data_IF_658566769898
#
_entry.id   IF_658566769898
#
_cell.length_a   1.000
_cell.length_b   1.000
_cell.length_c   1.000
_cell.angle_alpha   90.00
_cell.angle_beta   90.00
_cell.angle_gamma   90.00
#
_symmetry.space_group_name_H-M   'P 1'
#
loop_
_entity.id
_entity.type
_entity.pdbx_description
1 polymer ?
2 non-polymer ?
3 water ?
#
# COMPACT_ATOMS: atom_id res chain seq x y z
N UNK A 2 10.54 -1.67 -13.65
CA UNK A 2 10.64 -2.75 -14.68
C UNK A 2 11.37 -2.25 -15.92
N UNK A 3 12.43 -2.95 -16.30
CA UNK A 3 13.23 -2.57 -17.48
C UNK A 3 13.28 -3.68 -18.52
N UNK A 4 12.61 -4.79 -18.24
CA UNK A 4 12.60 -5.93 -19.14
C UNK A 4 11.20 -6.45 -19.42
N UNK A 5 10.97 -6.82 -20.67
CA UNK A 5 9.71 -7.41 -21.08
C UNK A 5 10.14 -8.71 -21.76
N UNK A 6 9.82 -9.84 -21.15
CA UNK A 6 10.19 -11.13 -21.73
C UNK A 6 9.14 -11.54 -22.74
N UNK A 7 9.52 -12.38 -23.68
CA UNK A 7 8.58 -12.86 -24.69
C UNK A 7 7.42 -13.54 -23.98
N UNK A 8 6.22 -13.28 -24.49
CA UNK A 8 5.02 -13.84 -23.91
C UNK A 8 4.39 -12.90 -22.91
N UNK A 9 5.16 -11.91 -22.44
CA UNK A 9 4.65 -10.96 -21.46
C UNK A 9 4.03 -9.74 -22.10
N UNK A 10 3.25 -9.03 -21.30
CA UNK A 10 2.51 -7.87 -21.74
C UNK A 10 2.68 -6.62 -20.88
N UNK A 11 2.73 -5.47 -21.54
CA UNK A 11 2.80 -4.19 -20.85
C UNK A 11 1.44 -3.60 -21.22
N UNK A 12 0.57 -3.41 -20.24
CA UNK A 12 -0.76 -2.87 -20.52
C UNK A 12 -0.80 -1.37 -20.59
N UNK A 13 -1.93 -0.85 -21.07
CA UNK A 13 -2.13 0.58 -21.25
C UNK A 13 -1.66 1.41 -20.08
N UNK A 14 -0.88 2.45 -20.41
CA UNK A 14 -0.35 3.41 -19.44
C UNK A 14 0.73 2.88 -18.51
N UNK A 15 1.28 1.71 -18.83
CA UNK A 15 2.36 1.14 -18.03
C UNK A 15 3.63 1.33 -18.82
N UNK A 16 4.77 1.36 -18.14
CA UNK A 16 6.02 1.58 -18.84
C UNK A 16 7.18 0.75 -18.36
N UNK A 17 8.24 0.77 -19.17
CA UNK A 17 9.50 0.13 -18.82
C UNK A 17 10.29 1.38 -18.43
N UNK A 18 11.25 1.23 -17.54
CA UNK A 18 12.02 2.37 -17.10
C UNK A 18 13.45 1.99 -16.78
N UNK A 19 14.39 2.81 -17.22
CA UNK A 19 15.80 2.57 -16.98
C UNK A 19 16.51 3.91 -16.97
N UNK A 20 17.15 4.24 -15.85
CA UNK A 20 17.84 5.51 -15.77
C UNK A 20 16.87 6.65 -16.01
N UNK A 21 17.24 7.56 -16.90
CA UNK A 21 16.42 8.71 -17.22
C UNK A 21 15.35 8.39 -18.24
N UNK A 22 15.34 7.15 -18.73
CA UNK A 22 14.40 6.76 -19.77
C UNK A 22 13.18 5.98 -19.37
N UNK A 23 12.11 6.21 -20.13
CA UNK A 23 10.85 5.53 -19.93
C UNK A 23 10.28 5.17 -21.29
N UNK A 24 9.68 4.00 -21.38
CA UNK A 24 9.05 3.55 -22.63
C UNK A 24 7.64 3.22 -22.19
N UNK A 25 6.69 4.00 -22.66
CA UNK A 25 5.30 3.83 -22.26
C UNK A 25 4.38 3.47 -23.39
N UNK A 26 3.53 2.47 -23.19
CA UNK A 26 2.55 2.16 -24.21
C UNK A 26 1.31 2.90 -23.68
N UNK A 27 0.88 3.93 -24.40
CA UNK A 27 -0.26 4.73 -23.99
C UNK A 27 -1.58 4.07 -24.34
N UNK A 28 -2.61 4.38 -23.57
CA UNK A 28 -3.94 3.83 -23.79
C UNK A 28 -4.37 4.07 -25.23
N UNK A 29 -4.09 5.27 -25.73
CA UNK A 29 -4.47 5.61 -27.09
C UNK A 29 -3.55 5.08 -28.19
N UNK A 30 -2.77 4.06 -27.83
CA UNK A 30 -1.93 3.34 -28.77
C UNK A 30 -0.58 3.85 -29.27
N UNK A 31 -0.14 4.99 -28.78
CA UNK A 31 1.16 5.50 -29.18
C UNK A 31 2.18 4.91 -28.21
N UNK A 32 3.26 4.34 -28.73
CA UNK A 32 4.33 3.81 -27.89
C UNK A 32 5.32 4.96 -27.89
N UNK A 33 5.64 5.47 -26.71
CA UNK A 33 6.50 6.64 -26.62
C UNK A 33 7.72 6.44 -25.73
N UNK A 34 8.86 6.93 -26.18
CA UNK A 34 10.10 6.84 -25.41
C UNK A 34 10.41 8.23 -24.89
N UNK A 35 10.64 8.33 -23.58
CA UNK A 35 10.93 9.61 -22.94
C UNK A 35 12.29 9.62 -22.27
N UNK A 36 12.89 10.80 -22.19
CA UNK A 36 14.14 10.98 -21.49
C UNK A 36 13.82 12.13 -20.56
N UNK A 37 13.76 11.83 -19.28
CA UNK A 37 13.38 12.82 -18.27
C UNK A 37 12.08 13.52 -18.66
N UNK A 38 11.13 12.71 -19.13
CA UNK A 38 9.83 13.25 -19.50
C UNK A 38 9.72 13.87 -20.90
N UNK A 39 10.86 14.03 -21.56
CA UNK A 39 10.88 14.61 -22.91
C UNK A 39 10.72 13.52 -23.94
N UNK A 40 9.71 13.67 -24.79
CA UNK A 40 9.45 12.67 -25.83
C UNK A 40 10.56 12.69 -26.87
N UNK A 41 11.33 11.60 -26.92
CA UNK A 41 12.42 11.50 -27.89
C UNK A 41 12.09 10.63 -29.10
N UNK A 42 11.11 9.74 -28.96
CA UNK A 42 10.70 8.87 -30.06
C UNK A 42 9.31 8.35 -29.77
N UNK A 43 8.57 8.05 -30.82
CA UNK A 43 7.23 7.48 -30.67
C UNK A 43 6.92 6.64 -31.90
N UNK A 44 6.04 5.66 -31.72
CA UNK A 44 5.64 4.81 -32.84
C UNK A 44 4.76 5.64 -33.77
N UNK A 45 4.30 6.79 -33.26
CA UNK A 45 3.44 7.69 -34.02
C UNK A 45 2.13 7.03 -34.37
N UNK A 46 1.54 6.39 -33.38
CA UNK A 46 0.26 5.70 -33.55
C UNK A 46 -0.79 6.18 -32.55
N UNK A 47 -0.67 7.43 -32.10
CA UNK A 47 -1.64 7.98 -31.16
C UNK A 47 -3.03 7.99 -31.77
N UNK A 48 -4.03 7.64 -30.95
CA UNK A 48 -5.42 7.59 -31.37
C UNK A 48 -5.74 6.63 -32.49
N UNK A 49 -4.86 5.68 -32.77
CA UNK A 49 -5.12 4.70 -33.82
C UNK A 49 -5.93 3.55 -33.23
N UNK A 50 -6.20 3.63 -31.94
CA UNK A 50 -6.97 2.62 -31.25
C UNK A 50 -7.11 3.01 -29.78
N UNK A 51 -7.72 2.14 -28.98
CA UNK A 51 -7.86 2.42 -27.56
C UNK A 51 -7.57 1.15 -26.76
N UNK A 52 -7.30 1.32 -25.47
CA UNK A 52 -7.00 0.20 -24.59
C UNK A 52 -5.87 -0.65 -25.11
N UNK A 53 -4.87 0.00 -25.71
CA UNK A 53 -3.74 -0.71 -26.29
C UNK A 53 -2.81 -1.38 -25.29
N UNK A 54 -2.05 -2.34 -25.78
CA UNK A 54 -1.07 -3.07 -24.97
C UNK A 54 0.11 -3.39 -25.85
N UNK A 55 1.25 -3.68 -25.21
CA UNK A 55 2.48 -4.01 -25.91
C UNK A 55 2.90 -5.42 -25.51
N UNK A 56 3.25 -6.25 -26.48
CA UNK A 56 3.69 -7.60 -26.14
C UNK A 56 4.85 -8.04 -27.04
N UNK A 57 5.69 -8.94 -26.50
CA UNK A 57 6.82 -9.47 -27.23
C UNK A 57 6.47 -10.92 -27.56
N UNK A 58 6.43 -11.24 -28.84
CA UNK A 58 6.06 -12.58 -29.27
C UNK A 58 7.19 -13.60 -29.08
N UNK A 59 6.85 -14.88 -29.21
CA UNK A 59 7.82 -15.96 -29.05
C UNK A 59 8.92 -15.94 -30.11
N UNK A 60 8.72 -15.19 -31.20
CA UNK A 60 9.77 -15.12 -32.23
C UNK A 60 10.53 -13.79 -32.15
N UNK A 61 10.32 -13.05 -31.07
CA UNK A 61 11.02 -11.80 -30.87
C UNK A 61 10.38 -10.56 -31.46
N UNK A 62 9.28 -10.74 -32.18
CA UNK A 62 8.58 -9.60 -32.79
C UNK A 62 7.88 -8.81 -31.68
N UNK A 63 8.02 -7.48 -31.74
CA UNK A 63 7.41 -6.60 -30.76
C UNK A 63 6.16 -6.02 -31.39
N UNK A 64 5.02 -6.15 -30.72
CA UNK A 64 3.78 -5.65 -31.31
C UNK A 64 2.86 -4.92 -30.36
N UNK A 65 2.18 -3.90 -30.90
CA UNK A 65 1.19 -3.13 -30.16
C UNK A 65 -0.16 -3.66 -30.64
N UNK A 66 -1.01 -4.11 -29.71
CA UNK A 66 -2.36 -4.57 -30.07
C UNK A 66 -3.34 -3.62 -29.42
N UNK A 67 -4.44 -3.31 -30.10
CA UNK A 67 -5.44 -2.48 -29.45
C UNK A 67 -6.40 -3.44 -28.76
N UNK A 68 -7.43 -2.92 -28.10
CA UNK A 68 -8.34 -3.79 -27.36
C UNK A 68 -9.10 -4.81 -28.20
N UNK A 69 -9.14 -4.60 -29.52
CA UNK A 69 -9.81 -5.53 -30.43
C UNK A 69 -8.79 -6.45 -31.12
N UNK A 70 -7.57 -6.41 -30.61
CA UNK A 70 -6.45 -7.22 -31.11
C UNK A 70 -5.90 -6.89 -32.49
N UNK A 71 -6.16 -5.68 -32.96
CA UNK A 71 -5.59 -5.29 -34.24
C UNK A 71 -4.13 -4.95 -33.97
N UNK A 72 -3.26 -5.34 -34.90
CA UNK A 72 -1.83 -5.07 -34.83
C UNK A 72 -1.66 -3.62 -35.28
N UNK A 73 -1.45 -2.73 -34.33
CA UNK A 73 -1.29 -1.30 -34.61
C UNK A 73 0.10 -0.90 -35.09
N UNK A 74 1.12 -1.54 -34.55
CA UNK A 74 2.50 -1.24 -34.89
C UNK A 74 3.35 -2.42 -34.45
N UNK A 75 4.48 -2.64 -35.13
CA UNK A 75 5.34 -3.71 -34.71
C UNK A 75 6.76 -3.47 -35.15
N UNK A 76 7.71 -4.15 -34.53
CA UNK A 76 9.09 -4.01 -34.94
C UNK A 76 9.20 -4.73 -36.28
N UNK A 77 8.26 -5.65 -36.52
CA UNK A 77 8.21 -6.42 -37.76
C UNK A 77 9.55 -7.07 -38.05
N UNK A 78 10.13 -7.66 -37.02
CA UNK A 78 11.41 -8.31 -37.12
C UNK A 78 11.32 -9.56 -36.24
N UNK A 79 11.60 -10.72 -36.82
CA UNK A 79 11.52 -11.96 -36.06
C UNK A 79 12.68 -12.89 -36.30
N UNK A 80 12.88 -13.78 -35.33
CA UNK A 80 13.92 -14.78 -35.40
C UNK A 80 13.27 -16.13 -35.21
N UNK A 81 14.05 -17.15 -34.88
CA UNK A 81 13.48 -18.47 -34.65
C UNK A 81 12.61 -18.42 -33.41
N UNK A 82 11.57 -19.25 -33.36
CA UNK A 82 10.73 -19.27 -32.18
C UNK A 82 11.55 -19.74 -30.98
N UNK A 83 11.28 -19.12 -29.84
CA UNK A 83 11.99 -19.46 -28.63
C UNK A 83 11.64 -18.47 -27.54
N UNK A 84 12.66 -17.95 -26.86
CA UNK A 84 12.45 -16.98 -25.80
C UNK A 84 13.36 -15.79 -26.04
N UNK A 85 12.78 -14.60 -25.96
CA UNK A 85 13.50 -13.35 -26.17
C UNK A 85 13.31 -12.38 -25.01
N UNK A 86 14.11 -11.33 -25.00
CA UNK A 86 14.00 -10.33 -23.96
C UNK A 86 14.19 -8.92 -24.51
N UNK A 87 13.21 -8.06 -24.23
CA UNK A 87 13.28 -6.66 -24.61
C UNK A 87 13.82 -5.93 -23.38
N UNK A 88 14.94 -5.25 -23.56
CA UNK A 88 15.56 -4.51 -22.48
C UNK A 88 15.60 -3.01 -22.76
N UNK A 89 15.06 -2.22 -21.84
CA UNK A 89 15.15 -0.77 -21.98
C UNK A 89 16.45 -0.51 -21.22
N UNK A 90 17.44 -0.02 -21.95
CA UNK A 90 18.75 0.24 -21.38
C UNK A 90 18.95 1.66 -20.87
N UNK A 91 19.85 1.81 -19.91
CA UNK A 91 20.10 3.11 -19.33
C UNK A 91 20.61 4.11 -20.37
N UNK A 92 21.07 3.63 -21.51
CA UNK A 92 21.53 4.54 -22.55
C UNK A 92 20.39 4.99 -23.45
N UNK A 93 19.18 4.58 -23.11
CA UNK A 93 18.02 5.00 -23.90
C UNK A 93 17.53 4.06 -24.97
N UNK A 94 18.35 3.08 -25.35
CA UNK A 94 17.92 2.16 -26.38
C UNK A 94 17.10 1.01 -25.80
N UNK A 95 16.07 0.59 -26.52
CA UNK A 95 15.32 -0.58 -26.08
C UNK A 95 15.63 -1.63 -27.14
N UNK A 96 16.35 -2.66 -26.69
CA UNK A 96 16.85 -3.69 -27.58
C UNK A 96 16.23 -5.06 -27.30
N UNK A 97 15.94 -5.78 -28.38
CA UNK A 97 15.38 -7.13 -28.25
C UNK A 97 16.52 -8.11 -28.49
N UNK A 98 16.81 -8.91 -27.46
CA UNK A 98 17.86 -9.92 -27.50
C UNK A 98 17.27 -11.32 -27.53
N UNK A 99 17.86 -12.19 -28.34
CA UNK A 99 17.38 -13.56 -28.39
C UNK A 99 17.77 -14.33 -29.62
N UNK A 100 17.48 -15.64 -29.67
CA UNK A 100 16.82 -16.37 -28.58
C UNK A 100 17.79 -16.70 -27.45
N UNK A 101 17.42 -17.65 -26.59
CA UNK A 101 18.27 -18.01 -25.48
C UNK A 101 19.57 -18.64 -25.95
N UNK A 102 20.69 -18.14 -25.43
CA UNK A 102 22.00 -18.68 -25.77
C UNK A 102 22.40 -19.69 -24.73
N UNK A 103 22.19 -19.33 -23.46
CA UNK A 103 22.57 -20.21 -22.36
C UNK A 103 21.78 -20.03 -21.09
N UNK A 104 21.70 -21.12 -20.35
CA UNK A 104 21.06 -21.21 -19.06
C UNK A 104 21.53 -22.58 -18.57
N UNK A 105 21.28 -22.90 -17.31
CA UNK A 105 21.69 -24.18 -16.74
C UNK A 105 20.91 -25.37 -17.32
N UNK A 106 21.51 -26.56 -17.23
CA UNK A 106 20.84 -27.75 -17.75
C UNK A 106 21.63 -28.46 -18.84
N UNK A 107 21.37 -29.77 -19.06
CA UNK A 107 22.04 -30.58 -20.06
C UNK A 107 22.42 -29.82 -21.32
N UNK A 108 21.57 -29.90 -22.34
CA UNK A 108 21.79 -29.21 -23.61
C UNK A 108 21.37 -27.75 -23.44
N UNK A 109 21.97 -27.08 -22.47
CA UNK A 109 21.64 -25.69 -22.21
C UNK A 109 22.35 -24.66 -23.05
N UNK A 110 23.26 -25.09 -23.92
CA UNK A 110 23.99 -24.14 -24.77
C UNK A 110 23.58 -24.29 -26.23
N UNK A 111 23.12 -23.18 -26.82
CA UNK A 111 22.66 -23.17 -28.20
C UNK A 111 23.80 -23.31 -29.21
N UNK A 112 23.62 -24.24 -30.15
CA UNK A 112 24.60 -24.52 -31.19
C UNK A 112 25.90 -25.04 -30.57
N UNK B 2 19.88 -3.66 -10.03
CA UNK B 2 19.90 -4.08 -11.45
C UNK B 2 19.63 -5.57 -11.61
N UNK B 3 18.96 -5.93 -12.70
CA UNK B 3 18.62 -7.31 -12.99
C UNK B 3 19.23 -7.75 -14.31
N UNK B 4 19.92 -6.83 -14.98
CA UNK B 4 20.50 -7.12 -16.28
C UNK B 4 21.99 -6.81 -16.35
N UNK B 5 22.73 -7.68 -17.03
CA UNK B 5 24.16 -7.47 -17.26
C UNK B 5 24.32 -7.58 -18.77
N UNK B 6 24.68 -6.49 -19.42
CA UNK B 6 24.83 -6.49 -20.87
C UNK B 6 26.26 -6.84 -21.26
N UNK B 7 26.46 -7.28 -22.50
CA UNK B 7 27.81 -7.59 -22.96
C UNK B 7 28.68 -6.37 -22.74
N UNK B 8 29.93 -6.61 -22.35
CA UNK B 8 30.83 -5.51 -22.11
C UNK B 8 30.73 -4.94 -20.71
N UNK B 9 29.71 -5.35 -19.95
CA UNK B 9 29.54 -4.86 -18.59
C UNK B 9 30.10 -5.86 -17.60
N UNK B 10 30.40 -5.36 -16.41
CA UNK B 10 30.97 -6.20 -15.36
C UNK B 10 30.29 -5.95 -14.01
N UNK B 11 30.05 -7.04 -13.30
CA UNK B 11 29.47 -6.98 -11.97
C UNK B 11 30.73 -7.18 -11.12
N UNK B 12 31.04 -6.21 -10.28
CA UNK B 12 32.24 -6.30 -9.47
C UNK B 12 32.05 -7.02 -8.16
N UNK B 13 33.17 -7.36 -7.51
CA UNK B 13 33.16 -8.10 -6.25
C UNK B 13 32.14 -7.59 -5.24
N UNK B 14 31.39 -8.54 -4.68
CA UNK B 14 30.39 -8.27 -3.66
C UNK B 14 29.13 -7.56 -4.17
N UNK B 15 29.05 -7.34 -5.47
CA UNK B 15 27.87 -6.69 -6.05
C UNK B 15 27.01 -7.75 -6.69
N UNK B 16 25.71 -7.48 -6.79
CA UNK B 16 24.83 -8.48 -7.37
C UNK B 16 23.67 -7.96 -8.19
N UNK B 17 23.00 -8.90 -8.85
CA UNK B 17 21.83 -8.60 -9.65
C UNK B 17 20.68 -8.99 -8.74
N UNK B 18 19.53 -8.33 -8.90
CA UNK B 18 18.38 -8.63 -8.07
C UNK B 18 17.11 -8.61 -8.89
N UNK B 19 16.23 -9.57 -8.63
CA UNK B 19 14.96 -9.66 -9.34
C UNK B 19 13.97 -10.35 -8.43
N UNK B 20 12.94 -9.62 -8.01
CA UNK B 20 11.96 -10.20 -7.12
C UNK B 20 12.62 -10.69 -5.84
N UNK B 21 12.39 -11.96 -5.52
CA UNK B 21 12.94 -12.56 -4.31
C UNK B 21 14.32 -13.15 -4.53
N UNK B 22 14.86 -12.95 -5.74
CA UNK B 22 16.17 -13.51 -6.05
C UNK B 22 17.33 -12.52 -6.13
N UNK B 23 18.48 -12.99 -5.67
CA UNK B 23 19.70 -12.19 -5.67
C UNK B 23 20.83 -13.06 -6.24
N UNK B 24 21.67 -12.48 -7.09
CA UNK B 24 22.78 -13.20 -7.68
C UNK B 24 24.03 -12.38 -7.41
N UNK B 25 24.87 -12.89 -6.52
CA UNK B 25 26.08 -12.18 -6.11
C UNK B 25 27.39 -12.83 -6.50
N UNK B 26 28.31 -12.04 -7.07
CA UNK B 26 29.62 -12.55 -7.37
C UNK B 26 30.44 -12.13 -6.15
N UNK B 27 30.83 -13.10 -5.33
CA UNK B 27 31.58 -12.78 -4.13
C UNK B 27 33.05 -12.52 -4.43
N UNK B 28 33.67 -11.71 -3.59
CA UNK B 28 35.06 -11.37 -3.73
C UNK B 28 35.96 -12.58 -3.87
N UNK B 29 35.59 -13.69 -3.21
CA UNK B 29 36.40 -14.90 -3.27
C UNK B 29 36.04 -15.85 -4.40
N UNK B 30 35.37 -15.29 -5.40
CA UNK B 30 35.01 -16.00 -6.63
C UNK B 30 33.83 -16.95 -6.71
N UNK B 31 33.06 -17.11 -5.63
CA UNK B 31 31.90 -17.99 -5.73
C UNK B 31 30.71 -17.15 -6.20
N UNK B 32 30.03 -17.62 -7.25
CA UNK B 32 28.85 -16.91 -7.75
C UNK B 32 27.69 -17.54 -6.99
N UNK B 33 27.01 -16.75 -6.16
CA UNK B 33 25.94 -17.31 -5.35
C UNK B 33 24.55 -16.74 -5.63
N UNK B 34 23.56 -17.63 -5.71
CA UNK B 34 22.19 -17.22 -5.94
C UNK B 34 21.40 -17.40 -4.66
N UNK B 35 20.56 -16.41 -4.33
CA UNK B 35 19.76 -16.49 -3.11
C UNK B 35 18.28 -16.30 -3.39
N UNK B 36 17.45 -16.94 -2.58
CA UNK B 36 16.01 -16.79 -2.70
C UNK B 36 15.58 -16.29 -1.32
N UNK B 37 15.24 -15.01 -1.24
CA UNK B 37 14.85 -14.40 0.02
C UNK B 37 16.01 -14.44 1.01
N UNK B 38 17.20 -14.13 0.53
CA UNK B 38 18.38 -14.11 1.38
C UNK B 38 18.98 -15.46 1.74
N UNK B 39 18.41 -16.54 1.21
CA UNK B 39 18.93 -17.87 1.48
C UNK B 39 19.54 -18.51 0.24
N UNK B 40 20.80 -18.94 0.35
CA UNK B 40 21.49 -19.56 -0.77
C UNK B 40 20.81 -20.81 -1.29
N UNK B 41 20.53 -20.84 -2.60
CA UNK B 41 19.91 -22.00 -3.22
C UNK B 41 20.76 -22.54 -4.36
N UNK B 42 21.77 -21.77 -4.76
CA UNK B 42 22.69 -22.19 -5.83
C UNK B 42 24.02 -21.44 -5.74
N UNK B 43 25.06 -22.05 -6.27
CA UNK B 43 26.39 -21.45 -6.28
C UNK B 43 27.22 -22.10 -7.39
N UNK B 44 28.14 -21.32 -7.96
CA UNK B 44 29.00 -21.86 -9.01
C UNK B 44 29.96 -22.86 -8.38
N UNK B 45 30.10 -22.78 -7.06
CA UNK B 45 30.96 -23.68 -6.29
C UNK B 45 32.42 -23.44 -6.63
N UNK B 46 32.79 -22.17 -6.64
CA UNK B 46 34.16 -21.77 -6.94
C UNK B 46 34.71 -20.83 -5.87
N UNK B 47 34.21 -21.00 -4.65
CA UNK B 47 34.67 -20.19 -3.55
C UNK B 47 36.16 -20.41 -3.30
N UNK B 48 36.86 -19.31 -3.05
CA UNK B 48 38.29 -19.32 -2.79
C UNK B 48 39.18 -19.77 -3.94
N UNK B 49 38.65 -19.73 -5.16
CA UNK B 49 39.43 -20.09 -6.34
C UNK B 49 40.26 -18.85 -6.70
N UNK B 50 40.03 -17.76 -5.96
CA UNK B 50 40.75 -16.52 -6.19
C UNK B 50 40.23 -15.38 -5.33
N UNK B 51 40.65 -14.16 -5.64
CA UNK B 51 40.21 -12.98 -4.89
C UNK B 51 39.93 -11.81 -5.83
N UNK B 52 39.18 -10.83 -5.35
CA UNK B 52 38.85 -9.68 -6.16
C UNK B 52 38.16 -10.09 -7.44
N UNK B 53 37.35 -11.13 -7.35
CA UNK B 53 36.64 -11.64 -8.52
C UNK B 53 35.55 -10.73 -9.06
N UNK B 54 35.22 -10.91 -10.33
CA UNK B 54 34.19 -10.14 -11.00
C UNK B 54 33.52 -11.04 -12.02
N UNK B 55 32.30 -10.67 -12.41
CA UNK B 55 31.55 -11.44 -13.39
C UNK B 55 31.34 -10.54 -14.58
N UNK B 56 31.67 -11.01 -15.77
CA UNK B 56 31.44 -10.18 -16.95
C UNK B 56 30.85 -10.99 -18.09
N UNK B 57 30.09 -10.31 -18.94
CA UNK B 57 29.47 -10.97 -20.09
C UNK B 57 30.23 -10.48 -21.31
N UNK B 58 30.77 -11.41 -22.09
CA UNK B 58 31.54 -11.05 -23.28
C UNK B 58 30.70 -10.70 -24.50
N UNK B 59 31.32 -10.12 -25.51
CA UNK B 59 30.60 -9.76 -26.72
C UNK B 59 30.05 -10.98 -27.45
N UNK B 60 30.57 -12.16 -27.13
CA UNK B 60 30.07 -13.37 -27.78
C UNK B 60 29.08 -14.14 -26.91
N UNK B 61 28.66 -13.51 -25.82
CA UNK B 61 27.67 -14.11 -24.93
C UNK B 61 28.22 -14.99 -23.82
N UNK B 62 29.52 -15.23 -23.83
CA UNK B 62 30.12 -16.06 -22.81
C UNK B 62 30.12 -15.30 -21.48
N UNK B 63 29.73 -15.99 -20.41
CA UNK B 63 29.66 -15.38 -19.09
C UNK B 63 30.86 -15.90 -18.34
N UNK B 64 31.68 -14.99 -17.83
CA UNK B 64 32.89 -15.44 -17.16
C UNK B 64 33.18 -14.77 -15.83
N UNK B 65 33.72 -15.58 -14.90
CA UNK B 65 34.14 -15.09 -13.60
C UNK B 65 35.65 -15.00 -13.71
N UNK B 66 36.18 -13.78 -13.55
CA UNK B 66 37.62 -13.53 -13.59
C UNK B 66 38.11 -13.08 -12.22
N UNK B 67 39.30 -13.55 -11.82
CA UNK B 67 39.84 -13.10 -10.55
C UNK B 67 40.62 -11.81 -10.85
N UNK B 68 41.17 -11.17 -9.83
CA UNK B 68 41.91 -9.92 -10.02
C UNK B 68 43.11 -10.03 -10.95
N UNK B 69 43.56 -11.26 -11.19
CA UNK B 69 44.70 -11.51 -12.07
C UNK B 69 44.21 -11.84 -13.48
N UNK B 70 42.90 -11.75 -13.67
CA UNK B 70 42.25 -12.03 -14.94
C UNK B 70 42.23 -13.48 -15.37
N UNK B 71 42.29 -14.38 -14.40
CA UNK B 71 42.23 -15.81 -14.70
C UNK B 71 40.77 -16.20 -14.79
N UNK B 72 40.43 -17.04 -15.77
CA UNK B 72 39.07 -17.50 -15.96
C UNK B 72 38.82 -18.64 -14.96
N UNK B 73 38.07 -18.31 -13.92
CA UNK B 73 37.75 -19.23 -12.84
C UNK B 73 36.56 -20.13 -13.12
N UNK B 74 35.57 -19.56 -13.81
CA UNK B 74 34.35 -20.29 -14.10
C UNK B 74 33.65 -19.53 -15.19
N UNK B 75 32.77 -20.21 -15.91
CA UNK B 75 32.04 -19.55 -16.97
C UNK B 75 30.93 -20.43 -17.51
N UNK B 76 30.07 -19.82 -18.31
CA UNK B 76 28.99 -20.57 -18.92
C UNK B 76 29.63 -21.45 -20.01
N UNK B 77 30.83 -21.06 -20.44
CA UNK B 77 31.58 -21.78 -21.48
C UNK B 77 30.67 -22.07 -22.66
N UNK B 78 29.96 -21.04 -23.08
CA UNK B 78 29.01 -21.13 -24.17
C UNK B 78 29.02 -19.79 -24.90
N UNK B 79 29.14 -19.81 -26.21
CA UNK B 79 29.19 -18.56 -26.96
C UNK B 79 28.59 -18.66 -28.33
N UNK B 80 28.27 -17.50 -28.88
CA UNK B 80 27.72 -17.44 -30.22
C UNK B 80 28.55 -16.45 -31.01
N UNK B 81 27.96 -15.89 -32.06
CA UNK B 81 28.66 -14.92 -32.87
C UNK B 81 28.92 -13.66 -32.06
N UNK B 82 29.97 -12.94 -32.43
CA UNK B 82 30.27 -11.70 -31.73
C UNK B 82 29.13 -10.76 -32.04
N UNK B 83 28.69 -10.04 -31.02
CA UNK B 83 27.60 -9.11 -31.19
C UNK B 83 27.27 -8.49 -29.86
N UNK B 84 26.03 -8.66 -29.43
CA UNK B 84 25.60 -8.09 -28.17
C UNK B 84 24.60 -9.05 -27.52
N UNK B 85 24.83 -9.33 -26.23
CA UNK B 85 23.97 -10.22 -25.47
C UNK B 85 23.51 -9.58 -24.18
N UNK B 86 22.54 -10.21 -23.53
CA UNK B 86 22.03 -9.69 -22.28
C UNK B 86 21.78 -10.81 -21.30
N UNK B 87 22.36 -10.68 -20.10
CA UNK B 87 22.14 -11.67 -19.05
C UNK B 87 21.03 -11.07 -18.19
N UNK B 88 19.96 -11.83 -18.02
CA UNK B 88 18.84 -11.37 -17.22
C UNK B 88 18.56 -12.30 -16.04
N UNK B 89 18.56 -11.72 -14.84
CA UNK B 89 18.19 -12.49 -13.65
C UNK B 89 16.69 -12.25 -13.64
N UNK B 90 15.93 -13.31 -13.89
CA UNK B 90 14.48 -13.25 -13.96
C UNK B 90 13.78 -13.37 -12.60
N UNK B 91 12.55 -12.88 -12.54
CA UNK B 91 11.79 -12.94 -11.29
C UNK B 91 11.50 -14.36 -10.84
N UNK B 92 11.57 -15.32 -11.77
CA UNK B 92 11.34 -16.70 -11.41
C UNK B 92 12.64 -17.35 -10.91
N UNK B 93 13.68 -16.54 -10.77
CA UNK B 93 14.95 -17.04 -10.27
C UNK B 93 15.97 -17.56 -11.26
N UNK B 94 15.58 -17.72 -12.52
CA UNK B 94 16.51 -18.20 -13.53
C UNK B 94 17.31 -17.05 -14.12
N UNK B 95 18.62 -17.23 -14.28
CA UNK B 95 19.41 -16.18 -14.92
C UNK B 95 19.71 -16.76 -16.29
N UNK B 96 19.29 -16.02 -17.30
CA UNK B 96 19.38 -16.44 -18.68
C UNK B 96 20.13 -15.45 -19.56
N UNK B 97 20.94 -15.98 -20.47
CA UNK B 97 21.65 -15.13 -21.41
C UNK B 97 20.91 -15.19 -22.73
N UNK B 98 20.44 -14.02 -23.18
CA UNK B 98 19.71 -13.86 -24.43
C UNK B 98 20.58 -13.14 -25.45
N UNK B 99 20.55 -13.62 -26.68
CA UNK B 99 21.31 -12.95 -27.72
C UNK B 99 21.57 -13.79 -28.95
N UNK B 100 22.15 -13.20 -30.00
CA UNK B 100 22.56 -11.79 -30.03
C UNK B 100 21.36 -10.85 -30.26
N UNK B 101 21.65 -9.60 -30.59
CA UNK B 101 20.57 -8.64 -30.82
C UNK B 101 19.73 -9.07 -32.02
N UNK B 102 18.41 -8.98 -31.84
CA UNK B 102 17.49 -9.30 -32.92
C UNK B 102 17.04 -8.00 -33.54
N UNK B 103 16.69 -7.03 -32.70
CA UNK B 103 16.16 -5.76 -33.19
C UNK B 103 16.36 -4.56 -32.28
N UNK B 104 16.48 -3.40 -32.91
CA UNK B 104 16.61 -2.14 -32.20
C UNK B 104 16.20 -1.08 -33.22
N UNK B 105 15.83 0.10 -32.75
CA UNK B 105 15.45 1.17 -33.66
C UNK B 105 16.68 1.54 -34.48
N UNK B 106 16.45 1.96 -35.72
CA UNK B 106 17.56 2.33 -36.59
C UNK B 106 17.43 1.72 -37.97
N UNK B 107 18.18 2.21 -38.97
CA UNK B 107 18.15 1.70 -40.34
C UNK B 107 18.58 0.23 -40.49
N UNK B 108 19.56 -0.20 -39.71
CA UNK B 108 20.04 -1.58 -39.77
C UNK B 108 19.71 -2.29 -38.46
N UNK B 109 18.51 -2.01 -37.94
CA UNK B 109 18.08 -2.57 -36.68
C UNK B 109 17.61 -4.01 -36.63
N UNK B 110 17.23 -4.60 -37.75
CA UNK B 110 16.75 -5.98 -37.72
C UNK B 110 17.81 -6.99 -38.15
N UNK B 111 18.08 -7.95 -37.27
CA UNK B 111 19.06 -8.99 -37.55
C UNK B 111 18.60 -9.81 -38.74
N UNK B 112 19.39 -9.77 -39.82
CA UNK B 112 19.07 -10.51 -41.04
C UNK B 112 17.73 -10.09 -41.62
N UNK C 2 -13.33 14.83 30.23
CA UNK C 2 -13.57 14.17 28.91
C UNK C 2 -14.02 12.72 29.07
N UNK C 3 -14.86 12.28 28.13
CA UNK C 3 -15.36 10.91 28.14
C UNK C 3 -14.89 10.20 26.87
N UNK C 4 -14.20 10.95 26.00
CA UNK C 4 -13.75 10.38 24.74
C UNK C 4 -12.25 10.58 24.54
N UNK C 5 -11.59 9.54 24.00
CA UNK C 5 -10.18 9.63 23.64
C UNK C 5 -10.12 9.24 22.16
N UNK C 6 -9.73 10.19 21.30
CA UNK C 6 -9.64 9.92 19.87
C UNK C 6 -8.30 9.29 19.49
N UNK C 7 -8.26 8.56 18.39
CA UNK C 7 -7.02 7.93 17.97
C UNK C 7 -5.95 8.99 17.76
N UNK C 8 -4.74 8.65 18.18
CA UNK C 8 -3.63 9.59 18.06
C UNK C 8 -3.50 10.42 19.32
N UNK C 9 -4.53 10.42 20.16
CA UNK C 9 -4.49 11.20 21.38
C UNK C 9 -3.98 10.43 22.57
N UNK C 10 -3.59 11.16 23.60
CA UNK C 10 -3.02 10.56 24.80
C UNK C 10 -3.66 10.99 26.10
N UNK C 11 -3.80 10.03 27.01
CA UNK C 11 -4.29 10.30 28.35
C UNK C 11 -3.02 10.10 29.17
N UNK C 12 -2.54 11.16 29.79
CA UNK C 12 -1.32 11.06 30.57
C UNK C 12 -1.53 10.56 31.99
N UNK C 13 -0.43 10.18 32.63
CA UNK C 13 -0.46 9.65 33.99
C UNK C 13 -1.37 10.41 34.92
N UNK C 14 -2.19 9.65 35.63
CA UNK C 14 -3.13 10.17 36.60
C UNK C 14 -4.29 10.99 36.05
N UNK C 15 -4.49 10.94 34.74
CA UNK C 15 -5.61 11.64 34.15
C UNK C 15 -6.69 10.61 33.86
N UNK C 16 -7.90 11.08 33.72
CA UNK C 16 -9.02 10.16 33.52
C UNK C 16 -10.05 10.58 32.53
N UNK C 17 -10.84 9.59 32.13
CA UNK C 17 -12.01 9.81 31.31
C UNK C 17 -13.11 9.68 32.36
N UNK C 18 -14.21 10.39 32.19
CA UNK C 18 -15.29 10.33 33.15
C UNK C 18 -16.62 10.38 32.44
N UNK C 19 -17.55 9.58 32.92
CA UNK C 19 -18.90 9.53 32.35
C UNK C 19 -19.89 9.04 33.39
N UNK C 20 -20.82 9.90 33.78
CA UNK C 20 -21.78 9.50 34.77
C UNK C 20 -21.06 9.09 36.04
N UNK C 21 -21.41 7.92 36.55
CA UNK C 21 -20.82 7.41 37.78
C UNK C 21 -19.45 6.80 37.58
N UNK C 22 -19.00 6.73 36.32
CA UNK C 22 -17.73 6.08 36.04
C UNK C 22 -16.52 6.95 35.72
N UNK C 23 -15.36 6.43 36.10
CA UNK C 23 -14.08 7.08 35.89
C UNK C 23 -13.10 6.00 35.40
N UNK C 24 -12.30 6.33 34.39
CA UNK C 24 -11.29 5.40 33.90
C UNK C 24 -9.97 6.18 33.98
N UNK C 25 -9.07 5.71 34.82
CA UNK C 25 -7.82 6.41 35.06
C UNK C 25 -6.59 5.62 34.71
N UNK C 26 -5.64 6.23 34.00
CA UNK C 26 -4.39 5.56 33.74
C UNK C 26 -3.48 6.11 34.85
N UNK C 27 -3.10 5.25 35.77
CA UNK C 27 -2.26 5.68 36.88
C UNK C 27 -0.80 5.76 36.47
N UNK C 28 -0.04 6.61 37.18
CA UNK C 28 1.38 6.77 36.89
C UNK C 28 2.11 5.44 36.92
N UNK C 29 1.74 4.58 37.87
CA UNK C 29 2.38 3.27 38.02
C UNK C 29 1.86 2.18 37.08
N UNK C 30 1.19 2.62 36.01
CA UNK C 30 0.72 1.75 34.91
C UNK C 30 -0.54 0.91 35.01
N UNK C 31 -1.27 1.02 36.12
CA UNK C 31 -2.52 0.27 36.21
C UNK C 31 -3.59 1.16 35.58
N UNK C 32 -4.41 0.59 34.71
CA UNK C 32 -5.54 1.31 34.10
C UNK C 32 -6.72 0.85 34.96
N UNK C 33 -7.39 1.78 35.62
CA UNK C 33 -8.45 1.42 36.56
C UNK C 33 -9.80 2.07 36.29
N UNK C 34 -10.86 1.26 36.40
CA UNK C 34 -12.22 1.77 36.21
C UNK C 34 -12.87 1.83 37.59
N UNK C 35 -13.50 2.97 37.89
CA UNK C 35 -14.19 3.17 39.16
C UNK C 35 -15.66 3.45 38.91
N UNK C 36 -16.48 3.10 39.89
CA UNK C 36 -17.91 3.37 39.83
C UNK C 36 -18.15 4.09 41.14
N UNK C 37 -18.52 5.37 41.04
CA UNK C 37 -18.75 6.17 42.24
C UNK C 37 -17.51 6.11 43.15
N UNK C 38 -16.33 6.14 42.53
CA UNK C 38 -15.08 6.13 43.28
C UNK C 38 -14.58 4.81 43.80
N UNK C 39 -15.31 3.73 43.52
CA UNK C 39 -14.94 2.40 43.97
C UNK C 39 -14.34 1.61 42.80
N UNK C 40 -13.15 1.04 42.97
CA UNK C 40 -12.53 0.28 41.88
C UNK C 40 -13.36 -0.95 41.50
N UNK C 41 -13.70 -1.09 40.22
CA UNK C 41 -14.47 -2.26 39.78
C UNK C 41 -13.77 -3.06 38.67
N UNK C 42 -12.71 -2.49 38.09
CA UNK C 42 -11.95 -3.19 37.07
C UNK C 42 -10.57 -2.56 36.93
N UNK C 43 -9.61 -3.36 36.53
CA UNK C 43 -8.26 -2.83 36.29
C UNK C 43 -7.51 -3.72 35.32
N UNK C 44 -6.55 -3.14 34.61
CA UNK C 44 -5.72 -3.88 33.67
C UNK C 44 -4.81 -4.83 34.45
N UNK C 45 -4.72 -4.60 35.77
CA UNK C 45 -3.90 -5.43 36.65
C UNK C 45 -2.44 -5.33 36.27
N UNK C 46 -1.99 -4.10 36.00
CA UNK C 46 -0.62 -3.87 35.61
C UNK C 46 0.06 -2.86 36.52
N UNK C 47 -0.44 -2.73 37.74
CA UNK C 47 0.15 -1.82 38.70
C UNK C 47 1.62 -2.21 38.90
N UNK C 48 2.48 -1.20 38.92
CA UNK C 48 3.91 -1.35 39.11
C UNK C 48 4.68 -2.15 38.05
N UNK C 49 4.08 -2.29 36.87
CA UNK C 49 4.74 -2.98 35.77
C UNK C 49 5.56 -1.97 34.98
N UNK C 50 5.53 -0.73 35.44
CA UNK C 50 6.28 0.34 34.81
C UNK C 50 5.97 1.63 35.52
N UNK C 51 6.53 2.74 35.06
CA UNK C 51 6.25 4.03 35.67
C UNK C 51 6.10 5.13 34.62
N UNK C 52 5.49 6.24 35.03
CA UNK C 52 5.29 7.35 34.13
C UNK C 52 4.48 6.90 32.94
N UNK C 53 3.46 6.09 33.20
CA UNK C 53 2.64 5.54 32.15
C UNK C 53 1.64 6.50 31.52
N UNK C 54 1.20 6.15 30.32
CA UNK C 54 0.22 6.91 29.57
C UNK C 54 -0.62 5.91 28.77
N UNK C 55 -1.80 6.37 28.35
CA UNK C 55 -2.72 5.54 27.58
C UNK C 55 -2.94 6.23 26.25
N UNK C 56 -2.85 5.47 25.18
CA UNK C 56 -3.08 6.07 23.87
C UNK C 56 -3.84 5.12 22.96
N UNK C 57 -4.63 5.69 22.05
CA UNK C 57 -5.39 4.89 21.10
C UNK C 57 -4.67 5.04 19.77
N UNK C 58 -4.27 3.91 19.19
CA UNK C 58 -3.53 3.94 17.92
C UNK C 58 -4.39 4.19 16.68
N UNK C 59 -3.74 4.46 15.57
CA UNK C 59 -4.46 4.72 14.33
C UNK C 59 -5.26 3.52 13.84
N UNK C 60 -4.92 2.32 14.33
CA UNK C 60 -5.67 1.14 13.93
C UNK C 60 -6.67 0.72 15.02
N UNK C 61 -6.86 1.60 16.00
CA UNK C 61 -7.82 1.33 17.05
C UNK C 61 -7.34 0.51 18.23
N UNK C 62 -6.07 0.09 18.19
CA UNK C 62 -5.53 -0.69 19.30
C UNK C 62 -5.32 0.28 20.47
N UNK C 63 -5.68 -0.17 21.67
CA UNK C 63 -5.53 0.67 22.86
C UNK C 63 -4.32 0.14 23.60
N UNK C 64 -3.37 1.03 23.88
CA UNK C 64 -2.14 0.60 24.54
C UNK C 64 -1.71 1.48 25.70
N UNK C 65 -1.12 0.85 26.71
CA UNK C 65 -0.57 1.56 27.85
C UNK C 65 0.93 1.51 27.60
N UNK C 66 1.57 2.68 27.57
CA UNK C 66 3.02 2.75 27.39
C UNK C 66 3.66 3.29 28.67
N UNK C 67 4.81 2.75 29.06
CA UNK C 67 5.44 3.34 30.24
C UNK C 67 6.33 4.47 29.72
N UNK C 68 7.05 5.12 30.62
CA UNK C 68 7.87 6.25 30.17
C UNK C 68 9.00 5.90 29.20
N UNK C 69 9.33 4.63 29.06
CA UNK C 69 10.38 4.20 28.13
C UNK C 69 9.75 3.60 26.88
N UNK C 70 8.44 3.84 26.74
CA UNK C 70 7.66 3.38 25.60
C UNK C 70 7.46 1.88 25.47
N UNK C 71 7.62 1.17 26.58
CA UNK C 71 7.36 -0.27 26.57
C UNK C 71 5.84 -0.40 26.56
N UNK C 72 5.31 -1.33 25.78
CA UNK C 72 3.89 -1.61 25.71
C UNK C 72 3.64 -2.52 26.90
N UNK C 73 2.99 -1.97 27.91
CA UNK C 73 2.70 -2.68 29.14
C UNK C 73 1.40 -3.46 29.13
N UNK C 74 0.43 -2.98 28.36
CA UNK C 74 -0.86 -3.63 28.28
C UNK C 74 -1.57 -3.08 27.05
N UNK C 75 -2.46 -3.87 26.47
CA UNK C 75 -3.18 -3.40 25.32
C UNK C 75 -4.43 -4.21 25.07
N UNK C 76 -5.37 -3.60 24.35
CA UNK C 76 -6.58 -4.32 23.99
C UNK C 76 -6.17 -5.43 23.01
N UNK C 77 -5.06 -5.24 22.32
CA UNK C 77 -4.56 -6.20 21.35
C UNK C 77 -5.61 -6.54 20.30
N UNK C 78 -6.29 -5.49 19.86
CA UNK C 78 -7.35 -5.62 18.87
C UNK C 78 -7.23 -4.42 17.93
N UNK C 79 -7.12 -4.68 16.65
CA UNK C 79 -6.95 -3.60 15.68
C UNK C 79 -7.79 -3.83 14.46
N UNK C 80 -8.11 -2.73 13.78
CA UNK C 80 -8.88 -2.80 12.55
C UNK C 80 -8.05 -2.10 11.49
N UNK C 81 -8.72 -1.58 10.47
CA UNK C 81 -8.01 -0.88 9.40
C UNK C 81 -7.46 0.45 9.91
N UNK C 82 -6.35 0.90 9.33
CA UNK C 82 -5.77 2.17 9.70
C UNK C 82 -6.84 3.22 9.39
N UNK C 83 -7.01 4.19 10.29
CA UNK C 83 -8.00 5.22 10.08
C UNK C 83 -8.14 6.07 11.34
N UNK C 84 -9.38 6.35 11.72
CA UNK C 84 -9.64 7.13 12.92
C UNK C 84 -10.68 6.42 13.76
N UNK C 85 -10.38 6.26 15.05
CA UNK C 85 -11.22 5.57 15.99
C UNK C 85 -11.53 6.45 17.19
N UNK C 86 -12.54 6.06 17.97
CA UNK C 86 -12.87 6.82 19.16
C UNK C 86 -13.11 5.89 20.34
N UNK C 87 -12.40 6.13 21.43
CA UNK C 87 -12.62 5.36 22.65
C UNK C 87 -13.63 6.17 23.44
N UNK C 88 -14.74 5.55 23.82
CA UNK C 88 -15.77 6.25 24.58
C UNK C 88 -16.05 5.58 25.93
N UNK C 89 -15.90 6.33 27.02
CA UNK C 89 -16.27 5.78 28.34
C UNK C 89 -17.74 6.16 28.41
N UNK C 90 -18.60 5.16 28.47
CA UNK C 90 -20.04 5.35 28.47
C UNK C 90 -20.65 5.42 29.86
N UNK C 91 -21.83 6.01 29.95
CA UNK C 91 -22.48 6.13 31.24
C UNK C 91 -22.91 4.79 31.80
N UNK C 92 -22.92 3.75 30.97
CA UNK C 92 -23.28 2.42 31.44
C UNK C 92 -22.05 1.70 31.98
N UNK C 93 -20.94 2.43 32.03
CA UNK C 93 -19.71 1.87 32.57
C UNK C 93 -18.76 1.21 31.61
N UNK C 94 -19.20 0.96 30.38
CA UNK C 94 -18.32 0.31 29.42
C UNK C 94 -17.42 1.30 28.70
N UNK C 95 -16.16 0.94 28.44
CA UNK C 95 -15.33 1.82 27.61
C UNK C 95 -15.18 1.04 26.33
N UNK C 96 -15.70 1.64 25.26
CA UNK C 96 -15.76 0.99 23.97
C UNK C 96 -15.00 1.74 22.89
N UNK C 97 -14.31 0.99 22.03
CA UNK C 97 -13.58 1.60 20.92
C UNK C 97 -14.42 1.40 19.66
N UNK C 98 -14.82 2.51 19.06
CA UNK C 98 -15.62 2.51 17.85
C UNK C 98 -14.78 3.01 16.67
N UNK C 99 -14.93 2.37 15.51
CA UNK C 99 -14.19 2.84 14.35
C UNK C 99 -14.10 1.81 13.26
N UNK C 100 -13.59 2.19 12.08
CA UNK C 100 -13.13 3.55 11.78
C UNK C 100 -14.31 4.49 11.48
N UNK C 101 -14.02 5.60 10.81
CA UNK C 101 -15.07 6.58 10.50
C UNK C 101 -16.07 6.00 9.51
N UNK C 102 -17.35 6.19 9.80
CA UNK C 102 -18.40 5.71 8.92
C UNK C 102 -18.88 6.90 8.11
N UNK C 103 -19.05 8.04 8.77
CA UNK C 103 -19.55 9.24 8.11
C UNK C 103 -19.19 10.55 8.79
N UNK C 104 -19.12 11.61 8.00
CA UNK C 104 -18.86 12.97 8.48
C UNK C 104 -19.44 13.86 7.39
N UNK C 105 -19.57 15.16 7.66
CA UNK C 105 -20.11 16.09 6.67
C UNK C 105 -19.19 16.23 5.47
N UNK C 106 -19.04 17.45 4.97
CA UNK C 106 -18.18 17.68 3.82
C UNK C 106 -18.69 16.98 2.58
N UNK C 107 -18.15 17.32 1.40
CA UNK C 107 -18.55 16.73 0.13
C UNK C 107 -18.84 15.23 0.21
N UNK C 108 -17.81 14.40 0.17
CA UNK C 108 -18.00 12.96 0.26
C UNK C 108 -17.62 12.48 1.66
N UNK C 109 -18.53 12.63 2.61
CA UNK C 109 -18.25 12.22 3.97
C UNK C 109 -18.64 10.79 4.34
N UNK C 110 -19.25 10.06 3.42
CA UNK C 110 -19.68 8.70 3.71
C UNK C 110 -18.67 7.63 3.32
N UNK C 111 -18.61 6.55 4.11
CA UNK C 111 -17.69 5.43 3.87
C UNK C 111 -18.34 4.30 3.07
N UNK C 112 -18.16 4.34 1.75
CA UNK C 112 -18.72 3.34 0.85
C UNK C 112 -20.24 3.26 0.96
N UNK D 2 -23.86 16.31 26.89
CA UNK D 2 -23.04 15.18 26.39
C UNK D 2 -22.50 15.56 25.02
N UNK D 3 -21.43 14.89 24.62
CA UNK D 3 -20.81 15.11 23.31
C UNK D 3 -20.96 13.88 22.43
N UNK D 4 -21.59 12.83 22.97
CA UNK D 4 -21.76 11.59 22.23
C UNK D 4 -23.21 11.13 22.18
N UNK D 5 -23.60 10.58 21.03
CA UNK D 5 -24.93 10.00 20.86
C UNK D 5 -24.61 8.58 20.38
N UNK D 6 -25.01 7.58 21.17
CA UNK D 6 -24.77 6.19 20.81
C UNK D 6 -25.94 5.61 20.02
N UNK D 7 -25.68 4.51 19.31
CA UNK D 7 -26.74 3.84 18.56
C UNK D 7 -27.85 3.53 19.56
N UNK D 8 -29.09 3.76 19.14
CA UNK D 8 -30.20 3.48 20.02
C UNK D 8 -30.58 4.62 20.93
N UNK D 9 -29.78 5.68 20.94
CA UNK D 9 -30.10 6.85 21.77
C UNK D 9 -30.72 7.91 20.90
N UNK D 10 -31.48 8.79 21.53
CA UNK D 10 -32.18 9.86 20.86
C UNK D 10 -31.96 11.19 21.54
N UNK D 11 -31.74 12.20 20.72
CA UNK D 11 -31.57 13.55 21.20
C UNK D 11 -32.95 14.15 20.93
N UNK D 12 -33.67 14.51 22.00
CA UNK D 12 -35.01 15.06 21.85
C UNK D 12 -35.06 16.53 21.49
N UNK D 13 -36.24 16.99 21.11
CA UNK D 13 -36.43 18.38 20.72
C UNK D 13 -35.75 19.40 21.63
N UNK D 14 -35.03 20.30 20.99
CA UNK D 14 -34.33 21.38 21.66
C UNK D 14 -33.20 20.96 22.60
N UNK D 15 -32.74 19.73 22.44
CA UNK D 15 -31.63 19.22 23.23
C UNK D 15 -30.40 19.27 22.34
N UNK D 16 -29.22 19.29 22.94
CA UNK D 16 -27.99 19.40 22.17
C UNK D 16 -26.82 18.53 22.61
N UNK D 17 -25.88 18.38 21.70
CA UNK D 17 -24.62 17.73 21.99
C UNK D 17 -23.74 18.96 22.15
N UNK D 18 -22.73 18.88 23.01
CA UNK D 18 -21.83 20.01 23.22
C UNK D 18 -20.41 19.53 23.41
N UNK D 19 -19.46 20.23 22.79
CA UNK D 19 -18.06 19.89 22.94
C UNK D 19 -17.28 21.17 22.70
N UNK D 20 -16.42 21.54 23.64
CA UNK D 20 -15.67 22.76 23.47
C UNK D 20 -16.61 23.95 23.23
N UNK D 21 -16.27 24.75 22.23
CA UNK D 21 -17.06 25.93 21.92
C UNK D 21 -18.28 25.61 21.06
N UNK D 22 -18.47 24.33 20.74
CA UNK D 22 -19.56 23.92 19.86
C UNK D 22 -20.78 23.29 20.48
N UNK D 23 -21.94 23.57 19.87
CA UNK D 23 -23.22 23.02 20.30
C UNK D 23 -23.94 22.56 19.03
N UNK D 24 -24.48 21.35 19.07
CA UNK D 24 -25.22 20.80 17.93
C UNK D 24 -26.62 20.54 18.48
N UNK D 25 -27.59 21.31 18.01
CA UNK D 25 -28.95 21.22 18.52
C UNK D 25 -29.99 20.76 17.52
N UNK D 26 -30.84 19.83 17.93
CA UNK D 26 -31.93 19.43 17.04
C UNK D 26 -33.11 20.28 17.54
N UNK D 27 -33.52 21.24 16.72
CA UNK D 27 -34.60 22.12 17.10
C UNK D 27 -35.94 21.47 16.95
N UNK D 28 -36.90 21.94 17.75
CA UNK D 28 -38.25 21.42 17.73
C UNK D 28 -38.83 21.43 16.32
N UNK D 29 -38.53 22.49 15.58
CA UNK D 29 -39.04 22.61 14.22
C UNK D 29 -38.20 21.92 13.14
N UNK D 30 -37.40 20.96 13.58
CA UNK D 30 -36.58 20.10 12.72
C UNK D 30 -35.27 20.54 12.09
N UNK D 31 -34.81 21.76 12.37
CA UNK D 31 -33.51 22.16 11.82
C UNK D 31 -32.45 21.66 12.81
N UNK D 32 -31.41 21.00 12.31
CA UNK D 32 -30.30 20.52 13.14
C UNK D 32 -29.27 21.65 12.95
N UNK D 33 -28.94 22.32 14.03
CA UNK D 33 -28.06 23.48 13.93
C UNK D 33 -26.82 23.41 14.77
N UNK D 34 -25.70 23.81 14.18
CA UNK D 34 -24.43 23.82 14.88
C UNK D 34 -24.05 25.26 15.18
N UNK D 35 -23.65 25.49 16.44
CA UNK D 35 -23.26 26.81 16.91
C UNK D 35 -21.86 26.80 17.50
N UNK D 36 -21.20 27.94 17.41
CA UNK D 36 -19.87 28.10 17.99
C UNK D 36 -20.03 29.36 18.84
N UNK D 37 -20.01 29.18 20.16
CA UNK D 37 -20.21 30.30 21.07
C UNK D 37 -21.43 31.12 20.66
N UNK D 38 -22.54 30.43 20.38
CA UNK D 38 -23.77 31.12 20.04
C UNK D 38 -23.98 31.56 18.61
N UNK D 39 -22.95 31.48 17.78
CA UNK D 39 -23.07 31.87 16.38
C UNK D 39 -23.35 30.66 15.52
N UNK D 40 -24.44 30.70 14.75
CA UNK D 40 -24.79 29.58 13.88
C UNK D 40 -23.75 29.47 12.78
N UNK D 41 -23.17 28.28 12.62
CA UNK D 41 -22.17 28.09 11.57
C UNK D 41 -22.53 27.01 10.58
N UNK D 42 -23.58 26.25 10.89
CA UNK D 42 -24.06 25.20 10.01
C UNK D 42 -25.44 24.77 10.42
N UNK D 43 -26.21 24.27 9.46
CA UNK D 43 -27.53 23.76 9.76
C UNK D 43 -27.91 22.77 8.67
N UNK D 44 -28.74 21.81 9.03
CA UNK D 44 -29.22 20.81 8.10
C UNK D 44 -30.15 21.47 7.08
N UNK D 45 -30.55 22.70 7.38
CA UNK D 45 -31.42 23.51 6.52
C UNK D 45 -32.79 22.84 6.34
N UNK D 46 -33.33 22.33 7.44
CA UNK D 46 -34.63 21.65 7.44
C UNK D 46 -35.62 22.28 8.42
N UNK D 47 -35.48 23.57 8.66
CA UNK D 47 -36.37 24.29 9.58
C UNK D 47 -37.82 24.25 9.08
N UNK D 48 -38.74 24.14 10.03
CA UNK D 48 -40.17 24.10 9.75
C UNK D 48 -40.64 22.97 8.85
N UNK D 49 -39.85 21.90 8.77
CA UNK D 49 -40.24 20.75 7.97
C UNK D 49 -41.05 19.79 8.82
N UNK D 50 -41.27 20.19 10.07
CA UNK D 50 -42.06 19.38 11.00
C UNK D 50 -42.00 19.92 12.41
N UNK D 51 -42.56 19.18 13.35
CA UNK D 51 -42.54 19.59 14.74
C UNK D 51 -42.22 18.39 15.62
N UNK D 52 -41.85 18.66 16.86
CA UNK D 52 -41.52 17.61 17.80
C UNK D 52 -40.40 16.74 17.27
N UNK D 53 -39.47 17.36 16.55
CA UNK D 53 -38.37 16.60 15.96
C UNK D 53 -37.33 16.11 16.94
N UNK D 54 -36.68 15.02 16.54
CA UNK D 54 -35.64 14.40 17.35
C UNK D 54 -34.56 13.87 16.43
N UNK D 55 -33.40 13.59 17.00
CA UNK D 55 -32.26 13.06 16.25
C UNK D 55 -31.86 11.73 16.86
N UNK D 56 -31.75 10.70 16.05
CA UNK D 56 -31.37 9.41 16.58
C UNK D 56 -30.33 8.73 15.70
N UNK D 57 -29.50 7.90 16.34
CA UNK D 57 -28.47 7.15 15.63
C UNK D 57 -28.93 5.71 15.65
N UNK D 58 -29.00 5.09 14.48
CA UNK D 58 -29.47 3.72 14.38
C UNK D 58 -28.38 2.66 14.62
N UNK D 59 -28.80 1.41 14.72
CA UNK D 59 -27.85 0.32 14.95
C UNK D 59 -26.82 0.19 13.83
N UNK D 60 -27.21 0.56 12.60
CA UNK D 60 -26.29 0.47 11.48
C UNK D 60 -25.51 1.77 11.27
N UNK D 61 -25.60 2.68 12.23
CA UNK D 61 -24.87 3.93 12.12
C UNK D 61 -25.53 5.07 11.37
N UNK D 62 -26.72 4.82 10.81
CA UNK D 62 -27.41 5.88 10.09
C UNK D 62 -27.93 6.91 11.12
N UNK D 63 -27.76 8.18 10.79
CA UNK D 63 -28.19 9.29 11.64
C UNK D 63 -29.42 9.88 10.98
N UNK D 64 -30.52 9.91 11.73
CA UNK D 64 -31.78 10.40 11.19
C UNK D 64 -32.51 11.42 12.07
N UNK D 65 -33.13 12.42 11.42
CA UNK D 65 -33.95 13.39 12.11
C UNK D 65 -35.38 12.94 11.82
N UNK D 66 -36.15 12.73 12.87
CA UNK D 66 -37.55 12.29 12.74
C UNK D 66 -38.46 13.33 13.35
N UNK D 67 -39.62 13.57 12.73
CA UNK D 67 -40.55 14.51 13.33
C UNK D 67 -41.45 13.70 14.27
N UNK D 68 -42.39 14.35 14.95
CA UNK D 68 -43.24 13.63 15.89
C UNK D 68 -44.08 12.53 15.25
N UNK D 69 -44.23 12.60 13.93
CA UNK D 69 -44.99 11.57 13.20
C UNK D 69 -44.06 10.53 12.58
N UNK D 70 -42.80 10.53 13.01
CA UNK D 70 -41.79 9.60 12.54
C UNK D 70 -41.43 9.72 11.06
N UNK D 71 -41.61 10.91 10.50
CA UNK D 71 -41.25 11.16 9.12
C UNK D 71 -39.74 11.40 9.12
N UNK D 72 -39.03 10.73 8.21
CA UNK D 72 -37.57 10.90 8.09
C UNK D 72 -37.37 12.24 7.38
N UNK D 73 -36.97 13.25 8.15
CA UNK D 73 -36.76 14.59 7.63
C UNK D 73 -35.40 14.84 6.97
N UNK D 74 -34.35 14.27 7.55
CA UNK D 74 -33.00 14.47 7.08
C UNK D 74 -32.18 13.34 7.64
N UNK D 75 -31.04 13.06 7.02
CA UNK D 75 -30.21 11.98 7.52
C UNK D 75 -28.84 12.01 6.90
N UNK D 76 -27.91 11.28 7.50
CA UNK D 76 -26.55 11.23 6.96
C UNK D 76 -26.63 10.43 5.67
N UNK D 77 -27.61 9.54 5.61
CA UNK D 77 -27.82 8.69 4.45
C UNK D 77 -26.52 7.94 4.22
N UNK D 78 -26.07 7.27 5.28
CA UNK D 78 -24.82 6.52 5.28
C UNK D 78 -24.91 5.46 6.37
N UNK D 79 -24.67 4.19 6.02
CA UNK D 79 -24.73 3.14 7.02
C UNK D 79 -23.82 1.96 6.73
N UNK D 80 -23.48 1.23 7.78
CA UNK D 80 -22.63 0.07 7.61
C UNK D 80 -23.29 -1.15 8.21
N UNK D 81 -22.48 -2.10 8.63
CA UNK D 81 -22.99 -3.33 9.22
C UNK D 81 -23.81 -2.99 10.46
N UNK D 82 -24.67 -3.92 10.84
CA UNK D 82 -25.51 -3.72 12.00
C UNK D 82 -24.72 -4.09 13.24
N UNK D 83 -24.66 -3.17 14.19
CA UNK D 83 -23.92 -3.41 15.42
C UNK D 83 -24.14 -2.25 16.36
N UNK D 84 -23.12 -1.41 16.51
CA UNK D 84 -23.20 -0.26 17.40
C UNK D 84 -22.21 0.81 16.95
N UNK D 85 -22.69 2.06 16.89
CA UNK D 85 -21.88 3.20 16.46
C UNK D 85 -21.96 4.32 17.48
N UNK D 86 -21.11 5.33 17.28
CA UNK D 86 -21.08 6.49 18.17
C UNK D 86 -20.93 7.76 17.37
N UNK D 87 -21.85 8.68 17.56
CA UNK D 87 -21.78 9.98 16.92
C UNK D 87 -21.05 10.83 17.94
N UNK D 88 -19.94 11.45 17.53
CA UNK D 88 -19.17 12.29 18.43
C UNK D 88 -19.05 13.70 17.90
N UNK D 89 -19.44 14.68 18.71
CA UNK D 89 -19.25 16.07 18.34
C UNK D 89 -17.89 16.34 18.97
N UNK D 90 -16.92 16.65 18.12
CA UNK D 90 -15.56 16.91 18.58
C UNK D 90 -15.30 18.37 18.94
N UNK D 91 -14.26 18.59 19.73
CA UNK D 91 -13.91 19.94 20.16
C UNK D 91 -13.55 20.85 19.00
N UNK D 92 -13.16 20.27 17.87
CA UNK D 92 -12.83 21.09 16.72
C UNK D 92 -14.09 21.43 15.93
N UNK D 93 -15.24 21.04 16.48
CA UNK D 93 -16.52 21.34 15.86
C UNK D 93 -17.08 20.34 14.86
N UNK D 94 -16.30 19.34 14.50
CA UNK D 94 -16.76 18.36 13.55
C UNK D 94 -17.56 17.26 14.26
N UNK D 95 -18.70 16.86 13.71
CA UNK D 95 -19.41 15.74 14.31
C UNK D 95 -19.17 14.56 13.36
N UNK D 96 -18.67 13.48 13.95
CA UNK D 96 -18.30 12.29 13.20
C UNK D 96 -18.93 11.02 13.74
N UNK D 97 -19.33 10.12 12.84
CA UNK D 97 -19.90 8.86 13.29
C UNK D 97 -18.82 7.79 13.13
N UNK D 98 -18.48 7.16 14.26
CA UNK D 98 -17.48 6.11 14.30
C UNK D 98 -18.14 4.75 14.56
N UNK D 99 -17.65 3.73 13.87
CA UNK D 99 -18.21 2.40 14.10
C UNK D 99 -17.97 1.45 12.95
N UNK D 100 -18.35 0.18 13.11
CA UNK D 100 -19.00 -0.34 14.32
C UNK D 100 -18.02 -0.53 15.49
N UNK D 101 -18.44 -1.27 16.52
CA UNK D 101 -17.55 -1.51 17.65
C UNK D 101 -16.35 -2.33 17.21
N UNK D 102 -15.15 -1.90 17.61
CA UNK D 102 -13.95 -2.64 17.30
C UNK D 102 -13.61 -3.50 18.51
N UNK D 103 -13.66 -2.88 19.69
CA UNK D 103 -13.30 -3.60 20.90
C UNK D 103 -13.95 -3.09 22.17
N UNK D 104 -14.20 -4.03 23.08
CA UNK D 104 -14.69 -3.74 24.42
C UNK D 104 -14.28 -4.97 25.21
N UNK D 105 -14.20 -4.83 26.53
CA UNK D 105 -13.83 -5.94 27.39
C UNK D 105 -14.87 -7.04 27.32
N UNK D 106 -14.45 -8.27 27.62
CA UNK D 106 -15.39 -9.37 27.61
C UNK D 106 -15.20 -10.39 26.51
N UNK D 107 -15.98 -11.48 26.58
CA UNK D 107 -15.93 -12.57 25.61
C UNK D 107 -16.29 -12.08 24.21
N UNK D 108 -15.47 -12.44 23.23
CA UNK D 108 -15.70 -12.06 21.85
C UNK D 108 -15.73 -10.54 21.72
N UNK D 109 -14.92 -9.88 22.53
CA UNK D 109 -14.88 -8.42 22.53
C UNK D 109 -14.14 -7.77 21.37
N UNK D 110 -13.33 -8.54 20.65
CA UNK D 110 -12.58 -7.99 19.53
C UNK D 110 -13.21 -8.31 18.18
N UNK D 111 -13.53 -7.27 17.42
CA UNK D 111 -14.14 -7.46 16.10
C UNK D 111 -13.24 -8.35 15.24
N UNK D 112 -13.69 -9.59 15.03
CA UNK D 112 -12.97 -10.58 14.23
C UNK D 112 -11.59 -10.91 14.81
#
# INVERSE_FOLDING_TARGET
MDNVLLSGQTLHADHSLQAGAYTLTIQNKCNLVKYQNGRQIWASNTDRRGSGCRLTLLSDGNLVIYDHNNNDVWGSACWGDNGKYALVLQKDGRFVIYGPVLWSLGPNGCRRVNG
MDNVLLSGQTLHADHSLQAGAYTLTIQNKCNLVKYQNGRQIWASNTDRRGSGCRLTLLSDGNLVIYDHNNNDVWGSACWGDNGKYALVLQKDGRFVIYGPVLWSLGPNGCRRVNG
MDNVLLSGQTLHADHSLQAGAYTLTIQNKCNLVKYQNGRQIWASNTDRRGSGCRLTLLSDGNLVIYDHNNNDVWGSACWGDNGKYALVLQKDGRFVIYGPVLWSLGPNGCRRVNG
MDNVLLSGQTLHADHSLQAGAYTLTIQNKCNLVKYQNGRQIWASNTDRRGSGCRLTLLSDGNLVIYDHNNNDVWGSACWGDNGKYALVLQKDGRFVIYGPVLWSLGPNGCRRVNG
#
